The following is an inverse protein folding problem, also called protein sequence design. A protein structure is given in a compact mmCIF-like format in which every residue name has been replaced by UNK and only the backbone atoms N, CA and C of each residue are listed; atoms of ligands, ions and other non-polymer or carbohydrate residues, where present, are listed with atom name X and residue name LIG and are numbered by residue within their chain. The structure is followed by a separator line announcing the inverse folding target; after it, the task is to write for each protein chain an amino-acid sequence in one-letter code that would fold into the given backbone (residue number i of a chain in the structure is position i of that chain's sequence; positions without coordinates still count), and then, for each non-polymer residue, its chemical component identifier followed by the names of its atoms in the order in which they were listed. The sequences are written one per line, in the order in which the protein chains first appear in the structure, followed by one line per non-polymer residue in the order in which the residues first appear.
data_IF_164734808391
#
_entry.id   IF_164734808391
#
_cell.length_a   1.000
_cell.length_b   1.000
_cell.length_c   1.000
_cell.angle_alpha   90.00
_cell.angle_beta   90.00
_cell.angle_gamma   90.00
#
_symmetry.space_group_name_H-M   'P 1'
#
loop_
_entity.id
_entity.type
_entity.pdbx_description
1 polymer ?
#
# COMPACT_ATOMS: atom_id res chain seq x y z
N UNK A 1 -24.73 -1.84 -24.23
CA UNK A 1 -25.72 -2.13 -23.03
C UNK A 1 -24.85 -2.55 -21.62
N UNK A 2 -23.84 -3.66 -22.31
CA UNK A 2 -23.32 -4.66 -21.66
C UNK A 2 -22.11 -3.67 -21.11
N UNK A 3 -21.31 -3.37 -21.95
CA UNK A 3 -19.82 -2.80 -21.28
C UNK A 3 -20.12 -1.76 -20.26
N UNK A 4 -20.82 -0.96 -20.03
CA UNK A 4 -20.91 0.06 -18.81
C UNK A 4 -21.09 -0.66 -17.85
N UNK A 5 -21.75 -1.98 -17.59
CA UNK A 5 -21.85 -2.55 -16.21
C UNK A 5 -20.43 -2.65 -15.46
N UNK A 6 -19.94 -3.70 -16.39
CA UNK A 6 -18.56 -4.05 -16.10
C UNK A 6 -17.68 -3.48 -15.82
N UNK A 7 -17.50 -2.13 -16.66
CA UNK A 7 -16.36 -0.92 -16.64
C UNK A 7 -16.93 0.13 -15.14
N UNK A 8 -17.95 -0.13 -14.63
CA UNK A 8 -18.46 0.37 -13.29
C UNK A 8 -18.25 -0.01 -11.82
N UNK A 9 -18.72 -1.62 -12.40
CA UNK A 9 -18.01 -2.26 -11.23
C UNK A 9 -16.48 -2.58 -11.06
N UNK A 10 -15.49 -2.64 -11.79
CA UNK A 10 -14.10 -2.50 -11.79
C UNK A 10 -13.97 -0.82 -11.17
N UNK A 11 -14.62 0.62 -11.65
CA UNK A 11 -14.05 1.03 -11.33
C UNK A 11 -14.32 1.64 -9.84
N UNK A 12 -15.55 1.32 -9.39
CA UNK A 12 -15.48 1.07 -7.41
C UNK A 12 -14.73 0.03 -6.90
N UNK A 13 -14.65 -1.26 -7.59
CA UNK A 13 -13.36 -2.14 -7.07
C UNK A 13 -12.31 -0.98 -7.00
N UNK A 14 -11.75 -0.57 -7.97
CA UNK A 14 -10.52 -0.44 -7.99
C UNK A 14 -10.94 1.08 -7.12
N UNK A 15 -11.41 1.82 -6.82
CA UNK A 15 -11.59 3.11 -6.11
C UNK A 15 -12.00 2.32 -4.37
N UNK A 16 -12.42 1.43 -4.39
CA UNK A 16 -12.72 0.83 -2.85
C UNK A 16 -11.74 0.13 -2.52
N UNK A 17 -10.23 -0.48 -3.27
CA UNK A 17 -9.60 -1.18 -3.48
C UNK A 17 -8.15 -0.04 -3.29
N UNK A 18 -7.82 1.51 -3.59
CA UNK A 18 -7.37 2.56 -3.33
C UNK A 18 -7.40 3.05 -1.62
N UNK A 19 -8.71 2.55 -1.48
CA UNK A 19 -8.81 3.24 -0.03
C UNK A 19 -8.82 2.02 0.78
N UNK A 20 -9.00 0.62 0.86
CA UNK A 20 -8.34 0.22 1.57
C UNK A 20 -7.89 -0.65 1.78
N UNK A 21 -6.12 0.30 0.33
CA UNK A 21 -4.23 -0.04 0.90
C UNK A 21 -4.28 1.30 1.27
N UNK A 22 -4.33 2.57 1.60
CA UNK A 22 -4.51 3.77 1.64
C UNK A 22 -4.66 4.18 2.89
N UNK A 23 -5.89 4.02 3.32
CA UNK A 23 -6.70 3.84 4.96
C UNK A 23 -5.77 3.98 5.59
N UNK A 24 -5.74 2.63 5.99
CA UNK A 24 -4.98 1.45 7.17
C UNK A 24 -3.44 2.49 7.14
N UNK A 25 -2.71 2.57 6.32
CA UNK A 25 -1.35 3.00 6.22
C UNK A 25 -1.24 4.11 6.99
N UNK A 26 -2.16 5.19 6.87
CA UNK A 26 -2.05 6.12 7.94
C UNK A 26 -2.68 6.10 9.18
N UNK A 27 -3.40 5.17 9.51
CA UNK A 27 -3.21 4.41 11.26
C UNK A 27 -2.02 3.69 11.36
N UNK A 28 -1.30 3.32 10.64
CA UNK A 28 -0.20 3.24 11.19
C UNK A 28 0.63 4.00 11.87
N UNK A 29 0.54 5.28 11.36
CA UNK A 29 1.21 6.05 12.19
C UNK A 29 0.73 6.69 13.98
N UNK A 30 0.18 6.62 14.02
CA UNK A 30 -0.40 6.89 15.61
C UNK A 30 -0.06 5.54 16.46
N UNK A 31 -0.25 4.73 15.56
CA UNK A 31 -0.36 3.46 16.25
C UNK A 31 1.46 3.11 16.56
N UNK A 32 2.40 3.58 15.58
CA UNK A 32 3.40 3.56 16.29
C UNK A 32 3.91 4.50 17.70
N UNK A 33 3.23 5.46 17.28
CA UNK A 33 3.72 6.67 18.70
C UNK A 33 3.01 5.41 19.79
N UNK A 34 1.91 5.12 19.87
CA UNK A 34 1.51 4.34 21.11
C UNK A 34 2.56 2.97 21.08
N UNK A 35 3.18 2.43 20.20
CA UNK A 35 4.03 1.44 20.63
C UNK A 35 5.09 2.14 21.47
N UNK A 36 5.65 3.11 20.95
CA UNK A 36 7.11 4.05 21.57
C UNK A 36 6.79 3.65 23.30
N UNK A 37 5.34 4.06 23.80
CA UNK A 37 5.02 4.70 24.75
C UNK A 37 4.91 3.07 25.74
N UNK A 38 4.72 2.32 24.88
CA UNK A 38 3.91 0.66 25.56
C UNK A 38 5.17 0.08 26.03
N UNK A 39 5.01 -0.54 26.99
CA UNK A 39 5.77 -1.25 27.60
C UNK A 39 6.18 -2.74 26.75
N UNK A 40 7.27 -3.29 26.47
CA UNK A 40 7.98 -4.29 25.84
C UNK A 40 6.94 -5.32 26.64
N UNK A 41 6.50 -5.90 27.09
CA UNK A 41 5.16 -6.87 27.97
C UNK A 41 3.82 -7.04 27.14
N UNK A 42 3.72 -5.78 26.36
CA UNK A 42 2.43 -5.21 26.42
C UNK A 42 2.17 -5.11 24.78
N UNK A 43 3.53 -4.99 23.80
CA UNK A 43 3.47 -4.50 23.29
C UNK A 43 3.14 -5.35 21.52
N UNK A 44 3.13 -6.95 22.05
CA UNK A 44 2.72 -7.82 21.01
C UNK A 44 0.99 -7.93 20.21
N UNK A 45 -0.18 -6.84 21.64
CA UNK A 45 -1.09 -6.61 20.86
C UNK A 45 -0.91 -5.79 19.52
N UNK A 46 -0.02 -4.40 19.95
CA UNK A 46 -0.17 -3.66 18.80
C UNK A 46 1.11 -3.99 17.74
N UNK A 47 1.98 -4.77 17.91
CA UNK A 47 2.78 -5.87 16.68
C UNK A 47 1.54 -6.33 16.23
N UNK A 48 0.84 -7.46 16.69
CA UNK A 48 -0.68 -8.42 15.73
C UNK A 48 -1.52 -7.43 14.74
N UNK A 49 -2.11 -5.94 15.83
CA UNK A 49 -2.47 -5.32 14.97
C UNK A 49 -1.78 -4.68 13.19
N UNK A 50 -0.28 -4.36 13.52
CA UNK A 50 0.28 -3.58 12.90
C UNK A 50 0.28 -4.32 11.53
N UNK A 51 0.46 -6.40 12.01
CA UNK A 51 0.93 -7.16 11.25
C UNK A 51 -0.65 -7.42 9.96
N UNK A 52 -1.79 -7.32 10.71
CA UNK A 52 -3.18 -7.05 10.06
C UNK A 52 -3.57 -6.07 9.01
N UNK A 53 -2.90 -4.90 9.87
CA UNK A 53 -3.14 -3.88 8.57
C UNK A 53 -2.21 -3.95 7.74
N UNK A 54 -0.69 -4.38 7.61
CA UNK A 54 0.06 -4.47 6.45
C UNK A 54 -0.87 -5.66 5.54
N UNK A 55 -1.58 -6.65 5.94
CA UNK A 55 -1.94 -7.94 5.10
C UNK A 55 -3.14 -7.24 4.54
N UNK A 56 -3.92 -6.42 5.25
CA UNK A 56 -5.36 -5.88 4.51
C UNK A 56 -4.16 -5.15 3.35
N UNK A 57 -3.62 -3.73 3.81
CA UNK A 57 -3.35 -3.10 2.39
C UNK A 57 -2.36 -3.93 1.55
N UNK A 58 -2.03 -4.97 1.89
CA UNK A 58 -1.13 -5.62 0.54
C UNK A 58 -2.37 -6.26 0.08
N UNK A 59 -3.44 -6.98 0.64
CA UNK A 59 -4.44 -7.39 -0.19
C UNK A 59 -5.15 -6.60 -1.34
N UNK A 60 -5.52 -5.27 -0.44
CA UNK A 60 -5.93 -4.48 -1.63
C UNK A 60 -4.82 -3.66 -2.83
N UNK A 61 -3.63 -3.68 -2.13
CA UNK A 61 -2.94 -3.36 -3.39
C UNK A 61 -2.77 -3.87 -4.64
N UNK A 62 -3.15 -5.50 -4.32
CA UNK A 62 -3.31 -6.50 -5.35
C UNK A 62 -4.50 -6.49 -6.40
N UNK A 63 -5.45 -6.14 -5.13
CA UNK A 63 -7.22 -5.90 -5.93
C UNK A 63 -6.87 -4.68 -6.93
N UNK A 64 -6.24 -3.30 -5.97
CA UNK A 64 -5.95 -2.01 -6.69
C UNK A 64 -5.48 -2.60 -8.48
N UNK A 65 -3.98 -3.20 -8.26
CA UNK A 65 -3.12 -3.19 -9.42
C UNK A 65 -3.71 -4.07 -10.43
N UNK A 66 -4.90 -5.14 -10.13
CA UNK A 66 -5.46 -6.19 -10.98
C UNK A 66 -6.81 -5.26 -11.66
N UNK A 67 -7.57 -4.63 -10.68
CA UNK A 67 -8.59 -3.74 -11.33
C UNK A 67 -8.15 -2.82 -12.24
N UNK A 68 -7.32 -1.85 -11.71
CA UNK A 68 -6.60 -0.87 -12.89
C UNK A 68 -6.73 -1.25 -14.19
N UNK A 69 -5.71 -2.87 -14.15
CA UNK A 69 -5.37 -3.02 -15.72
C UNK A 69 -6.43 -3.70 -16.62
N UNK A 70 -7.34 -4.34 -15.54
CA UNK A 70 -8.68 -4.52 -15.98
C UNK A 70 -9.45 -2.89 -16.51
N UNK A 71 -9.43 -1.71 -15.73
CA UNK A 71 -10.22 -0.66 -16.19
C UNK A 71 -9.23 -0.33 -17.70
N UNK A 72 -7.57 -0.50 -18.11
CA UNK A 72 -7.09 0.24 -19.19
C UNK A 72 -7.68 -0.84 -20.43
N UNK A 73 -7.91 -1.93 -20.18
CA UNK A 73 -8.37 -2.86 -21.38
C UNK A 73 -10.01 -2.37 -21.87
N UNK A 74 -10.71 -2.71 -20.73
CA UNK A 74 -11.81 -1.72 -21.30
C UNK A 74 -12.57 -0.49 -21.90
N UNK A 75 -11.35 0.19 -21.13
CA UNK A 75 -11.57 1.79 -21.55
C UNK A 75 -10.97 2.02 -23.29
N UNK A 76 -9.92 0.96 -23.16
CA UNK A 76 -9.41 0.85 -25.13
C UNK A 76 -8.51 2.01 -24.68
N UNK A 77 -7.91 1.92 -23.44
CA UNK A 77 -6.76 3.40 -23.47
C UNK A 77 -5.23 2.65 -24.27
N UNK A 78 -4.55 3.31 -24.62
CA UNK A 78 -3.20 2.59 -25.61
C UNK A 78 -1.92 2.83 -24.77
N UNK A 79 -1.16 1.26 -24.64
CA UNK A 79 -0.40 1.37 -23.71
C UNK A 79 0.49 1.78 -24.23
N UNK A 80 1.00 2.69 -25.19
CA UNK A 80 1.68 3.93 -25.58
C UNK A 80 2.00 5.06 -24.24
N UNK A 81 0.95 5.07 -23.52
CA UNK A 81 0.00 6.42 -23.01
C UNK A 81 1.11 6.23 -21.47
N UNK A 82 2.08 7.51 -21.52
CA UNK A 82 3.12 7.49 -20.48
C UNK A 82 2.51 7.65 -19.25
N UNK A 83 1.90 8.08 -18.46
CA UNK A 83 0.59 8.28 -17.24
C UNK A 83 0.61 6.80 -16.79
N UNK A 84 0.16 6.06 -17.86
CA UNK A 84 -0.53 4.72 -17.59
C UNK A 84 0.42 4.05 -17.47
N UNK A 85 1.91 3.70 -18.03
CA UNK A 85 2.36 3.03 -17.98
C UNK A 85 3.36 3.17 -16.70
N UNK A 86 3.55 4.01 -16.70
CA UNK A 86 3.99 4.62 -14.81
C UNK A 86 3.32 4.66 -13.50
N UNK A 87 2.11 4.29 -13.77
CA UNK A 87 0.93 4.07 -12.92
C UNK A 87 1.28 2.68 -12.73
N UNK A 88 0.98 2.02 -13.68
CA UNK A 88 0.86 0.36 -13.70
C UNK A 88 2.66 -0.22 -13.09
N UNK A 89 3.58 0.21 -13.58
CA UNK A 89 4.84 0.34 -12.75
C UNK A 89 5.17 0.51 -11.64
N UNK A 90 4.91 1.91 -11.08
CA UNK A 90 4.61 2.43 -9.68
C UNK A 90 3.68 1.43 -8.89
N UNK A 91 2.38 1.58 -9.27
CA UNK A 91 1.95 0.56 -8.53
C UNK A 91 1.97 -1.06 -8.29
N UNK A 92 2.64 -1.42 -9.14
CA UNK A 92 3.31 -3.20 -9.24
C UNK A 92 4.60 -3.12 -8.00
N UNK A 93 5.61 -2.21 -8.10
CA UNK A 93 6.56 -1.87 -7.28
C UNK A 93 6.32 -1.20 -5.72
N UNK A 94 5.34 -1.14 -5.62
CA UNK A 94 5.05 0.00 -4.34
C UNK A 94 4.80 -1.93 -3.91
N UNK A 95 3.37 -2.87 -4.54
CA UNK A 95 2.76 -3.77 -3.71
C UNK A 95 3.78 -5.05 -3.12
N UNK A 96 5.40 -4.74 -4.10
CA UNK A 96 6.48 -5.61 -3.96
C UNK A 96 7.09 -5.01 -2.82
N UNK A 97 6.95 -3.78 -2.91
CA UNK A 97 8.36 -3.02 -1.63
C UNK A 97 7.45 -3.43 -0.67
N UNK A 98 6.25 -3.26 -0.38
CA UNK A 98 5.56 -3.29 0.94
C UNK A 98 5.52 -4.71 1.72
N UNK A 99 5.47 -5.80 0.85
CA UNK A 99 6.17 -7.17 1.64
C UNK A 99 7.70 -7.47 1.96
N UNK A 100 8.41 -6.57 1.38
CA UNK A 100 10.06 -6.51 1.46
C UNK A 100 10.23 -5.68 2.40
N UNK A 101 9.44 -4.63 3.01
CA UNK A 101 9.87 -3.63 4.10
C UNK A 101 9.90 -3.83 5.00
N UNK A 102 8.66 -4.33 5.38
CA UNK A 102 7.93 -4.60 6.36
C UNK A 102 8.72 -6.04 7.43
N UNK A 103 7.99 -7.41 6.31
CA UNK A 103 8.88 -8.40 6.69
C UNK A 103 9.52 -8.65 7.82
N UNK A 104 10.87 -7.79 7.40
CA UNK A 104 12.07 -8.04 8.25
C UNK A 104 12.23 -7.72 9.42
N UNK A 105 11.65 -6.26 9.51
CA UNK A 105 11.15 -6.07 11.15
C UNK A 105 10.47 -6.55 11.99
N UNK A 106 9.32 -7.02 11.34
CA UNK A 106 8.51 -7.85 12.25
C UNK A 106 8.97 -9.32 12.74
N UNK A 107 9.50 -9.56 11.93
CA UNK A 107 9.90 -10.99 12.49
C UNK A 107 11.20 -11.12 13.29
N UNK A 108 11.48 -9.73 13.59
CA UNK A 108 12.30 -9.82 14.69
C UNK A 108 12.04 -9.29 16.04
N UNK A 109 10.58 -9.28 16.37
CA UNK A 109 9.42 -9.37 17.30
C UNK A 109 9.74 -10.48 18.15
N UNK A 110 10.28 -10.58 19.31
CA UNK A 110 9.86 -12.06 20.33
C UNK A 110 11.55 -12.48 19.59
N UNK A 111 12.46 -12.19 18.93
CA UNK A 111 14.03 -13.00 19.34
C UNK A 111 15.09 -12.22 19.50
N UNK A 112 15.87 -12.76 20.17
CA UNK A 112 17.15 -12.28 21.00
C UNK A 112 17.64 -10.69 20.32
N UNK A 113 17.39 -10.36 19.08
CA UNK A 113 17.77 -9.54 17.93
C UNK A 113 16.78 -8.48 17.83
N UNK A 114 15.69 -8.54 19.29
CA UNK A 114 14.62 -7.35 19.52
C UNK A 114 15.21 -6.36 20.30
N UNK A 115 15.14 -5.05 19.61
CA UNK A 115 15.44 -3.81 19.91
C UNK A 115 14.18 -2.79 20.27
N UNK A 116 13.07 -2.74 20.74
CA UNK A 116 12.13 -1.82 20.60
C UNK A 116 12.49 -0.86 20.27
N UNK A 117 13.39 0.41 20.14
CA UNK A 117 14.21 1.56 19.28
C UNK A 117 14.19 1.29 18.03
N UNK A 118 14.70 -0.07 18.23
CA UNK A 118 15.24 0.30 16.29
C UNK A 118 14.05 -0.68 15.67
N UNK A 119 13.34 -0.98 16.34
CA UNK A 119 11.91 -2.07 15.87
C UNK A 119 10.69 -0.80 15.78
N UNK A 120 10.60 0.33 15.99
CA UNK A 120 9.39 1.01 15.46
C UNK A 120 10.36 1.87 15.13
N UNK A 121 11.02 2.33 15.08
CA UNK A 121 12.26 3.35 14.19
C UNK A 121 12.13 2.73 12.59
N UNK A 122 12.44 1.56 12.44
CA UNK A 122 12.35 0.60 10.97
C UNK A 122 10.68 0.43 10.49
N UNK A 123 10.27 0.26 11.55
CA UNK A 123 8.71 0.27 10.95
C UNK A 123 8.33 1.99 10.71
N UNK A 124 8.27 2.90 11.22
CA UNK A 124 8.34 3.67 11.15
C UNK A 124 8.51 4.84 9.47
N UNK A 125 9.85 4.31 9.29
CA UNK A 125 10.88 4.56 8.39
C UNK A 125 10.16 3.94 7.14
N UNK A 126 9.69 2.65 6.96
CA UNK A 126 8.87 1.63 6.29
C UNK A 126 7.48 2.29 5.74
N UNK A 127 6.81 2.62 6.83
CA UNK A 127 5.58 3.84 6.35
C UNK A 127 5.62 4.94 5.87
N UNK A 128 6.41 5.49 6.42
CA UNK A 128 6.72 6.92 5.31
C UNK A 128 6.91 6.75 4.04
N UNK A 129 8.25 5.79 3.95
CA UNK A 129 8.63 5.51 2.54
C UNK A 129 7.47 5.04 1.54
N UNK A 130 6.47 3.95 2.23
CA UNK A 130 5.41 3.63 1.26
C UNK A 130 4.55 4.64 1.23
N UNK A 131 3.90 5.99 2.46
CA UNK A 131 3.02 6.62 2.19
C UNK A 131 3.60 7.63 0.72
N UNK A 132 4.87 7.53 0.86
CA UNK A 132 5.35 8.40 -0.05
C UNK A 132 5.60 8.22 -1.66
N UNK A 133 5.59 6.74 -1.88
CA UNK A 133 5.48 5.93 -2.72
C UNK A 133 4.19 6.10 -3.45
N UNK A 134 2.90 5.67 -2.48
CA UNK A 134 1.06 5.70 -2.83
C UNK A 134 1.08 6.89 -2.83
N UNK A 135 1.85 7.87 -2.65
CA UNK A 135 1.27 9.61 -3.49
C UNK A 135 2.14 10.05 -4.43
N UNK A 136 2.66 9.46 -4.96
CA UNK A 136 3.82 9.61 -6.50
C UNK A 136 2.83 8.47 -7.20
N UNK A 137 2.19 7.46 -6.50
CA UNK A 137 1.53 6.79 -8.06
C UNK A 137 -0.05 7.41 -8.07
N UNK A 138 -0.38 7.80 -6.63
CA UNK A 138 -1.55 8.58 -6.97
C UNK A 138 -1.69 9.77 -7.77
N UNK A 139 -0.57 10.69 -7.41
CA UNK A 139 -0.23 11.89 -8.85
C UNK A 139 -0.13 11.52 -9.80
N UNK A 140 0.41 10.32 -10.31
CA UNK A 140 0.50 9.71 -11.94
C UNK A 140 -1.07 9.76 -12.33
N UNK A 141 -1.64 9.06 -11.49
CA UNK A 141 -2.97 8.95 -12.22
C UNK A 141 -3.96 10.12 -11.62
N UNK A 142 -3.58 11.06 -10.97
CA UNK A 142 -4.45 12.56 -11.05
C UNK A 142 -3.73 13.25 -12.25
N UNK A 143 -2.65 13.89 -12.52
CA UNK A 143 -1.95 14.72 -13.09
C UNK A 143 -1.82 14.21 -14.55
N UNK A 144 -1.90 12.86 -14.55
CA UNK A 144 -1.96 12.25 -16.00
C UNK A 144 -0.77 12.94 -16.87
N UNK A 145 0.44 13.08 -16.33
CA UNK A 145 2.05 13.74 -16.83
C UNK A 145 1.87 12.83 -18.10
N UNK A 146 2.08 13.99 -19.60
CA UNK A 146 2.52 13.45 -20.67
C UNK A 146 4.10 13.33 -20.96
N UNK A 147 4.62 12.54 -20.86
CA UNK A 147 6.27 12.58 -20.91
C UNK A 147 7.12 12.07 -22.33
N UNK A 148 6.22 11.41 -23.14
CA UNK A 148 6.17 11.22 -24.26
C UNK A 148 5.29 10.71 -25.42
#
# INVERSE_FOLDING_TARGET
MCRTVLHTIFLYLHILSAIGSIGPLFALIPMLKKMEVTEEADLSGFVQAFQYAINVIKHFGHVLVVSGIFLIILSGWTWTTSWIVLTIIGMMSSVFYLARAFKPTLKTFGTTDFNKANFIANLRKSTWLYIVILLIVLWLMVAKPNLW
#
